data_IF_321279101881
#
_entry.id   IF_321279101881
#
_cell.length_a   1.000
_cell.length_b   1.000
_cell.length_c   1.000
_cell.angle_alpha   90.00
_cell.angle_beta   90.00
_cell.angle_gamma   90.00
#
_symmetry.space_group_name_H-M   'P 1'
#
loop_
_entity.id
_entity.type
_entity.pdbx_description
1 polymer ?
#
# COMPACT_ATOMS: atom_id res chain seq x y z
N UNK A 1 3.97 7.02 -21.49
CA UNK A 1 3.57 5.79 -22.00
C UNK A 1 1.98 6.33 -21.87
N UNK A 2 1.53 5.59 -23.05
CA UNK A 2 -0.38 5.92 -22.81
C UNK A 2 -0.86 4.99 -21.68
N UNK A 3 -1.97 5.29 -21.26
CA UNK A 3 -2.55 4.40 -19.73
C UNK A 3 -2.83 2.79 -20.28
N UNK A 4 -3.19 2.45 -21.31
CA UNK A 4 -3.48 1.32 -22.01
C UNK A 4 -2.50 0.33 -21.79
N UNK A 5 -1.21 1.16 -22.37
CA UNK A 5 -0.04 0.58 -22.04
C UNK A 5 0.95 0.30 -20.60
N UNK A 6 0.42 1.20 -19.90
CA UNK A 6 0.50 1.13 -18.63
C UNK A 6 -0.35 0.29 -17.81
N UNK A 7 -1.67 -0.21 -18.50
CA UNK A 7 -2.23 -0.99 -17.55
C UNK A 7 -1.45 -2.43 -17.66
N UNK A 8 -0.74 -3.09 -18.57
CA UNK A 8 -0.16 -4.15 -19.51
C UNK A 8 1.35 -4.13 -18.58
N UNK A 9 2.25 -3.23 -18.67
CA UNK A 9 3.18 -3.03 -18.13
C UNK A 9 3.82 -2.14 -17.14
N UNK A 10 3.18 -1.37 -16.82
CA UNK A 10 3.65 -0.60 -14.89
C UNK A 10 3.72 -1.26 -13.95
N UNK A 11 4.81 -1.40 -12.82
CA UNK A 11 4.86 -1.78 -11.96
C UNK A 11 5.92 -3.03 -11.67
N UNK A 12 6.53 -3.73 -13.13
CA UNK A 12 7.18 -4.99 -12.64
C UNK A 12 7.35 -4.59 -14.23
N UNK A 13 9.09 -4.84 -14.06
CA UNK A 13 9.95 -4.97 -15.34
C UNK A 13 10.84 -5.77 -15.10
N UNK A 14 10.57 -6.91 -15.77
CA UNK A 14 11.78 -8.76 -15.53
C UNK A 14 12.70 -8.29 -15.96
N UNK A 15 14.47 -8.76 -15.30
CA UNK A 15 15.16 -8.54 -15.83
C UNK A 15 15.67 -9.91 -16.53
N UNK A 16 16.53 -9.95 -17.25
CA UNK A 16 17.19 -11.47 -17.99
C UNK A 16 17.22 -12.19 -16.97
N UNK A 17 16.15 -13.90 -17.54
CA UNK A 17 16.40 -14.50 -16.82
C UNK A 17 15.00 -15.02 -16.08
N UNK A 18 14.35 -13.25 -15.26
CA UNK A 18 13.36 -13.28 -14.45
C UNK A 18 11.58 -13.95 -15.09
N UNK A 19 10.92 -14.15 -14.45
CA UNK A 19 9.56 -14.61 -15.04
C UNK A 19 9.12 -13.56 -15.90
N UNK A 20 8.74 -13.85 -16.83
CA UNK A 20 7.83 -12.40 -17.60
C UNK A 20 6.28 -11.86 -17.20
N UNK A 21 5.78 -12.78 -16.11
CA UNK A 21 4.26 -12.49 -15.84
C UNK A 21 5.06 -12.33 -13.84
N UNK A 22 4.71 -11.05 -13.39
CA UNK A 22 4.84 -11.24 -11.87
C UNK A 22 4.61 -12.43 -11.07
N UNK A 23 5.30 -12.51 -10.55
CA UNK A 23 5.22 -13.99 -9.73
C UNK A 23 3.98 -13.61 -8.45
N UNK A 24 3.64 -15.18 -7.67
CA UNK A 24 3.01 -15.01 -6.80
C UNK A 24 3.60 -15.01 -5.79
N UNK A 25 4.32 -14.22 -4.75
CA UNK A 25 4.90 -14.51 -3.71
C UNK A 25 4.28 -14.48 -2.37
N UNK A 26 3.85 -15.93 -2.02
CA UNK A 26 2.96 -16.33 -0.74
C UNK A 26 3.67 -16.76 0.40
N UNK A 27 4.85 -15.55 0.70
CA UNK A 27 5.56 -16.07 1.82
C UNK A 27 4.98 -15.02 2.55
N UNK A 28 5.39 -14.98 3.46
CA UNK A 28 5.49 -13.93 4.98
C UNK A 28 6.54 -13.34 5.50
N UNK A 29 7.79 -14.15 5.49
CA UNK A 29 8.87 -13.90 5.83
C UNK A 29 10.00 -13.55 4.81
N UNK A 30 11.18 -13.25 4.66
CA UNK A 30 12.41 -13.37 4.03
C UNK A 30 13.26 -13.63 4.57
N UNK A 31 14.45 -13.84 3.86
CA UNK A 31 15.78 -14.81 4.43
C UNK A 31 16.56 -13.45 4.46
N UNK A 32 17.67 -13.51 5.60
CA UNK A 32 18.98 -12.40 5.63
C UNK A 32 20.06 -12.66 5.28
N UNK A 33 21.24 -13.07 4.97
CA UNK A 33 22.15 -13.54 5.19
C UNK A 33 23.06 -13.17 6.33
N UNK A 34 22.66 -12.51 7.02
CA UNK A 34 23.21 -12.18 8.80
C UNK A 34 22.41 -11.58 9.69
N UNK A 35 23.11 -11.56 11.09
CA UNK A 35 22.07 -10.78 11.57
C UNK A 35 22.08 -8.85 11.62
N UNK A 36 23.23 -8.38 11.10
CA UNK A 36 23.76 -7.37 11.02
C UNK A 36 22.94 -6.79 9.57
N UNK A 37 22.16 -7.47 8.93
CA UNK A 37 21.47 -7.08 8.15
C UNK A 37 20.18 -6.94 8.31
N UNK A 38 19.64 -7.90 9.34
CA UNK A 38 18.32 -7.70 9.86
C UNK A 38 18.41 -6.58 10.60
N UNK A 39 19.25 -6.37 11.89
CA UNK A 39 19.56 -5.06 12.76
C UNK A 39 19.57 -3.74 11.61
N UNK A 40 20.38 -3.94 10.38
CA UNK A 40 19.83 -2.64 9.87
C UNK A 40 19.13 -2.21 8.88
N UNK A 41 17.91 -2.83 8.72
CA UNK A 41 16.75 -2.65 8.32
C UNK A 41 15.67 -2.37 9.20
N UNK A 42 15.86 -2.39 10.49
CA UNK A 42 14.85 -2.13 12.02
C UNK A 42 15.35 -0.76 11.91
N UNK A 43 16.75 -0.25 11.71
CA UNK A 43 16.87 1.28 12.05
C UNK A 43 16.14 1.87 10.42
N UNK A 44 16.50 1.21 9.12
CA UNK A 44 15.95 2.00 7.76
C UNK A 44 14.85 1.02 7.48
N UNK A 45 13.46 0.45 7.71
CA UNK A 45 12.93 -0.48 7.14
C UNK A 45 12.61 -0.27 5.89
N UNK A 46 12.69 0.68 4.99
CA UNK A 46 12.49 0.88 3.90
C UNK A 46 13.82 0.02 2.87
N UNK A 47 14.80 -0.31 3.77
CA UNK A 47 15.98 -1.29 2.64
C UNK A 47 16.05 -2.79 2.40
N UNK A 48 15.10 -3.17 2.68
CA UNK A 48 15.00 -4.73 2.48
C UNK A 48 13.29 -4.82 2.73
N UNK A 49 13.17 -6.44 2.71
CA UNK A 49 11.93 -6.82 2.72
C UNK A 49 11.74 -7.00 3.81
N UNK A 50 10.81 -6.72 4.61
CA UNK A 50 10.75 -7.84 6.31
C UNK A 50 9.79 -8.63 7.09
N UNK A 51 8.64 -8.30 6.24
CA UNK A 51 7.13 -9.39 6.40
C UNK A 51 6.42 -8.71 5.99
N UNK A 52 5.00 -9.28 5.00
CA UNK A 52 4.19 -9.34 4.47
C UNK A 52 3.39 -8.27 4.50
N UNK A 53 3.61 -8.15 5.47
CA UNK A 53 2.35 -7.34 6.33
C UNK A 53 2.41 -6.26 6.17
N UNK A 54 3.33 -5.88 5.83
CA UNK A 54 3.94 -4.38 5.60
C UNK A 54 4.42 -4.18 3.73
N UNK A 55 5.14 -5.16 3.24
CA UNK A 55 5.44 -4.89 1.66
C UNK A 55 5.45 -6.19 1.28
N UNK A 56 5.38 -6.63 0.14
CA UNK A 56 5.23 -8.26 -0.31
C UNK A 56 5.48 -8.05 -2.01
N UNK A 57 6.69 -8.27 -2.69
CA UNK A 57 6.64 -8.26 -4.26
C UNK A 57 5.74 -8.14 -4.95
N UNK A 58 4.58 -9.30 -4.96
CA UNK A 58 3.46 -9.34 -5.62
C UNK A 58 2.57 -8.16 -5.47
N UNK A 59 2.46 -7.15 -4.00
CA UNK A 59 1.65 -6.66 -3.78
C UNK A 59 1.83 -5.04 -4.54
N UNK A 60 3.83 -4.87 -4.12
CA UNK A 60 4.34 -3.57 -4.55
C UNK A 60 4.06 -3.37 -6.06
N UNK A 61 4.19 -4.82 -6.88
CA UNK A 61 4.43 -4.17 -8.45
C UNK A 61 2.76 -3.47 -8.49
N UNK A 62 1.75 -4.20 -7.54
CA UNK A 62 -0.17 -3.54 -7.66
C UNK A 62 0.68 -1.95 -7.64
N UNK A 63 0.87 -1.90 -6.07
CA UNK A 63 1.29 -0.57 -5.94
C UNK A 63 1.95 0.37 -6.85
N UNK A 64 2.37 0.27 -7.23
CA UNK A 64 4.00 0.95 -8.27
C UNK A 64 2.96 1.36 -9.30
N UNK A 65 2.67 0.39 -10.15
CA UNK A 65 1.18 0.27 -11.01
C UNK A 65 0.21 1.34 -10.91
N UNK A 66 -0.57 1.35 -9.77
CA UNK A 66 -1.45 2.11 -9.81
C UNK A 66 -1.37 3.58 -9.50
N UNK A 67 0.40 3.64 -9.01
CA UNK A 67 0.88 4.83 -8.70
C UNK A 67 0.93 5.71 -9.86
N UNK A 68 1.41 4.65 -11.16
CA UNK A 68 2.02 5.18 -12.52
C UNK A 68 0.84 5.61 -12.95
N UNK A 69 -0.36 4.72 -12.91
CA UNK A 69 -1.58 5.02 -13.80
C UNK A 69 -1.99 6.88 -13.58
N UNK A 70 -2.48 6.78 -12.12
CA UNK A 70 -2.58 7.68 -11.11
C UNK A 70 -1.72 9.14 -11.27
N UNK A 71 -0.69 9.09 -11.83
CA UNK A 71 0.56 9.69 -11.76
C UNK A 71 1.02 10.46 -10.37
N UNK A 72 0.57 9.36 -9.19
CA UNK A 72 0.84 9.56 -7.95
C UNK A 72 2.90 9.54 -7.85
N UNK A 73 2.98 9.79 -6.65
CA UNK A 73 4.60 9.25 -6.24
C UNK A 73 4.40 8.50 -5.36
N UNK A 74 3.19 7.07 -4.81
CA UNK A 74 3.59 6.12 -4.37
C UNK A 74 1.42 6.09 -4.25
N UNK A 75 1.64 4.17 -4.01
CA UNK A 75 0.41 3.71 -3.48
C UNK A 75 0.74 2.34 -2.46
N UNK A 76 -0.16 2.58 -1.96
CA UNK A 76 -0.25 1.29 -0.79
C UNK A 76 -1.94 0.43 -0.80
N UNK A 77 -1.71 -0.73 -1.19
CA UNK A 77 -2.95 -1.68 -1.09
C UNK A 77 -2.76 -1.82 0.48
N UNK A 78 -4.16 -2.19 0.78
CA UNK A 78 -5.02 -2.30 1.69
C UNK A 78 -6.00 -3.14 1.78
N UNK A 79 -6.31 -3.48 2.89
CA UNK A 79 -7.31 -5.18 3.28
C UNK A 79 -8.61 -4.77 2.48
N UNK A 80 -8.98 -3.35 2.23
CA UNK A 80 -10.07 -3.23 1.63
C UNK A 80 -10.28 -1.18 1.38
N UNK A 81 -11.27 -1.55 0.75
CA UNK A 81 -11.68 0.06 0.35
C UNK A 81 -12.10 0.95 1.56
N UNK A 82 -12.58 0.13 2.59
CA UNK A 82 -12.78 0.73 3.86
C UNK A 82 -11.45 0.75 4.69
N UNK A 83 -10.77 -0.04 4.84
CA UNK A 83 -9.14 0.10 5.21
C UNK A 83 -8.46 1.84 4.22
N UNK A 84 -8.78 1.12 3.35
CA UNK A 84 -7.90 2.39 2.78
C UNK A 84 -8.64 3.74 3.22
N UNK A 85 -9.86 4.01 3.26
CA UNK A 85 -10.33 5.34 3.72
C UNK A 85 -9.72 5.54 5.17
N UNK A 86 -10.03 4.64 5.94
CA UNK A 86 -9.71 4.46 7.48
C UNK A 86 -8.28 5.13 7.22
N UNK A 87 -7.43 4.79 6.77
CA UNK A 87 -6.10 4.76 7.12
C UNK A 87 -5.65 6.02 6.33
N UNK A 88 -6.39 6.60 5.47
CA UNK A 88 -6.09 7.99 5.13
C UNK A 88 -6.30 9.11 6.43
N UNK A 89 -7.85 8.69 6.45
CA UNK A 89 -7.51 9.58 7.52
C UNK A 89 -6.94 9.72 8.98
N UNK A 90 -6.43 8.39 9.77
CA UNK A 90 -6.15 8.35 10.74
C UNK A 90 -4.46 8.91 10.30
N UNK A 91 -4.17 8.55 8.97
CA UNK A 91 -2.72 9.10 9.09
C UNK A 91 -2.53 10.61 8.75
N UNK A 92 -3.64 11.60 8.60
CA UNK A 92 -3.42 13.14 8.82
C UNK A 92 -4.36 13.76 10.14
N UNK A 93 -5.28 12.73 10.52
CA UNK A 93 -5.89 13.27 12.25
C UNK A 93 -5.58 12.30 13.15
N UNK A 94 -5.65 13.33 14.13
CA UNK A 94 -5.88 12.19 15.64
C UNK A 94 -7.03 13.24 16.97
N UNK A 95 -7.22 12.01 17.68
CA UNK A 95 -8.36 12.49 18.40
C UNK A 95 -8.02 13.99 18.71
N UNK A 96 -9.27 14.94 18.39
CA UNK A 96 -10.04 16.26 18.81
C UNK A 96 -9.39 17.00 17.37
N UNK A 97 -8.83 16.55 16.25
CA UNK A 97 -9.16 16.67 14.80
C UNK A 97 -10.20 17.10 14.38
N UNK A 98 -10.35 17.82 13.69
CA UNK A 98 -11.72 17.59 12.42
C UNK A 98 -11.31 17.70 10.67
N UNK A 99 -12.36 16.48 9.83
CA UNK A 99 -12.37 16.63 8.56
C UNK A 99 -13.13 17.24 8.12
N UNK A 100 -13.72 17.59 6.90
CA UNK A 100 -14.96 17.81 6.39
C UNK A 100 -15.04 17.00 4.78
N UNK A 101 -15.98 16.30 4.81
CA UNK A 101 -16.29 15.57 3.33
C UNK A 101 -17.83 15.65 3.11
N UNK A 102 -17.80 15.60 1.78
CA UNK A 102 -19.27 15.93 1.09
C UNK A 102 -20.47 14.47 1.33
N UNK A 103 -21.59 14.99 1.25
CA UNK A 103 -23.15 13.91 1.68
C UNK A 103 -22.70 12.56 0.55
N UNK A 104 -22.75 13.19 -0.65
CA UNK A 104 -22.66 12.34 -1.38
C UNK A 104 -21.45 11.31 -1.92
N UNK A 105 -21.36 10.46 -0.91
CA UNK A 105 -20.55 9.15 -0.70
C UNK A 105 -20.72 7.99 -0.55
N UNK A 106 -20.39 6.80 -0.67
CA UNK A 106 -20.77 5.47 -0.56
C UNK A 106 -21.14 5.54 1.53
N UNK A 107 -22.58 4.71 1.35
CA UNK A 107 -23.30 4.79 2.81
C UNK A 107 -22.45 4.01 3.49
N UNK A 108 -20.95 3.16 3.37
CA UNK A 108 -20.39 2.71 4.13
C UNK A 108 -19.21 3.37 4.79
N UNK A 109 -19.35 4.36 3.98
CA UNK A 109 -17.97 5.89 3.94
C UNK A 109 -18.91 6.74 5.08
N UNK A 110 -20.07 6.82 4.74
CA UNK A 110 -20.96 7.86 5.97
C UNK A 110 -20.67 7.32 6.89
N UNK A 111 -21.27 5.79 7.46
CA UNK A 111 -21.07 5.19 8.39
C UNK A 111 -19.25 4.82 9.33
N UNK A 112 -18.53 5.11 8.46
CA UNK A 112 -17.50 5.42 9.11
C UNK A 112 -17.02 6.26 9.85
N UNK A 113 -17.42 7.59 8.87
CA UNK A 113 -17.22 8.50 9.46
C UNK A 113 -17.83 9.53 10.46
N UNK A 114 -19.38 9.08 10.51
CA UNK A 114 -20.16 9.57 11.27
C UNK A 114 -20.04 8.90 12.61
N UNK A 115 -19.88 7.77 12.72
CA UNK A 115 -19.60 6.61 13.86
C UNK A 115 -18.90 5.77 14.31
N UNK A 116 -18.11 5.72 13.14
CA UNK A 116 -16.76 5.11 13.99
C UNK A 116 -16.07 5.51 14.05
N UNK A 117 -15.57 6.68 13.57
CA UNK A 117 -14.52 7.73 13.35
C UNK A 117 -13.97 8.33 14.67
N UNK A 118 -15.58 8.88 15.62
CA UNK A 118 -15.82 9.46 16.30
C UNK A 118 -15.83 8.99 17.58
N UNK A 119 -15.98 7.41 17.75
CA UNK A 119 -15.06 6.67 18.77
C UNK A 119 -13.63 6.55 19.62
N UNK A 120 -13.21 7.22 18.12
CA UNK A 120 -11.62 6.93 18.78
C UNK A 120 -11.05 8.81 18.75
N UNK A 121 -12.10 9.23 19.46
CA UNK A 121 -11.86 10.85 19.73
C UNK A 121 -12.03 11.59 18.62
#
# INVERSE_FOLDING_TARGET
MKDATKCLHAGYTPKNSEPRVVPIVQSTTYVYDSTLEVASVFDEPTKSLIYSRFANPTVMAVENKIAELEGGVGAMCTTSGQAANLLAILNICQAGDSFISTTAIYGGTVNLFTHTLRKLG
#
